data_IF_656781083450
#
_entry.id   IF_656781083450
#
_cell.length_a   1.000
_cell.length_b   1.000
_cell.length_c   1.000
_cell.angle_alpha   90.00
_cell.angle_beta   90.00
_cell.angle_gamma   90.00
#
_symmetry.space_group_name_H-M   'P 1'
#
loop_
_entity.id
_entity.type
_entity.pdbx_description
1 polymer ?
#
# COMPACT_ATOMS: atom_id res chain seq x y z
N UNK A 1 51.13 -24.37 -13.64
CA UNK A 1 50.34 -25.79 -12.75
C UNK A 1 49.34 -24.57 -12.74
N UNK A 2 48.80 -23.76 -13.51
CA UNK A 2 47.08 -23.16 -13.13
C UNK A 2 46.11 -23.07 -14.15
N UNK A 3 46.80 -22.94 -15.68
CA UNK A 3 45.59 -23.15 -16.71
C UNK A 3 45.30 -24.36 -17.12
N UNK A 4 45.65 -25.76 -16.35
CA UNK A 4 45.08 -26.75 -17.29
C UNK A 4 43.80 -27.27 -15.65
N UNK A 5 43.49 -26.62 -14.52
CA UNK A 5 42.89 -26.58 -13.99
C UNK A 5 41.51 -25.61 -13.77
N UNK A 6 41.64 -24.69 -14.65
CA UNK A 6 40.05 -23.72 -15.50
C UNK A 6 39.74 -24.66 -16.24
N UNK A 7 40.51 -24.47 -17.39
CA UNK A 7 40.24 -25.64 -18.75
C UNK A 7 39.47 -26.76 -18.38
N UNK A 8 39.70 -28.02 -17.17
CA UNK A 8 38.79 -28.51 -16.64
C UNK A 8 37.48 -28.50 -16.03
N UNK A 9 37.48 -27.07 -15.39
CA UNK A 9 36.07 -26.68 -14.86
C UNK A 9 35.22 -26.25 -15.49
N UNK A 10 35.66 -25.31 -16.73
CA UNK A 10 35.07 -24.99 -18.00
C UNK A 10 34.43 -26.51 -18.73
N UNK A 11 35.32 -27.25 -19.01
CA UNK A 11 34.76 -28.49 -19.45
C UNK A 11 33.76 -29.41 -18.64
N UNK A 12 33.67 -29.26 -17.18
CA UNK A 12 32.84 -29.56 -16.30
C UNK A 12 31.48 -29.33 -16.28
N UNK A 13 31.26 -27.52 -16.56
CA UNK A 13 30.12 -27.00 -16.53
C UNK A 13 29.53 -27.02 -18.08
N UNK A 14 28.79 -27.56 -18.84
CA UNK A 14 28.37 -27.33 -19.77
C UNK A 14 27.07 -26.79 -19.78
N UNK A 15 27.03 -25.57 -19.43
CA UNK A 15 26.33 -23.76 -19.16
C UNK A 15 26.71 -23.36 -20.14
N UNK A 16 26.41 -22.87 -21.54
CA UNK A 16 25.74 -22.02 -22.16
C UNK A 16 25.71 -20.69 -21.35
N UNK A 17 26.36 -19.73 -21.43
CA UNK A 17 26.20 -18.75 -20.74
C UNK A 17 24.87 -17.92 -20.87
N UNK A 18 23.75 -18.12 -20.07
CA UNK A 18 22.79 -17.61 -19.95
C UNK A 18 22.64 -16.09 -20.50
N UNK A 19 22.71 -15.54 -21.28
CA UNK A 19 22.82 -14.11 -21.36
C UNK A 19 21.34 -13.54 -20.86
N UNK A 20 21.31 -13.10 -19.26
CA UNK A 20 20.66 -12.49 -18.54
C UNK A 20 20.06 -11.31 -19.18
N UNK A 21 18.71 -11.13 -19.73
CA UNK A 21 17.75 -10.28 -20.45
C UNK A 21 17.57 -9.55 -19.47
N UNK A 22 17.70 -9.13 -18.08
CA UNK A 22 17.80 -8.29 -17.28
C UNK A 22 16.78 -7.14 -18.41
N UNK A 23 15.40 -7.53 -18.38
CA UNK A 23 14.38 -6.56 -18.83
C UNK A 23 14.58 -5.49 -17.11
N UNK A 24 14.91 -4.60 -17.20
CA UNK A 24 15.06 -3.23 -16.70
C UNK A 24 13.65 -2.54 -17.01
N UNK A 25 12.57 -3.20 -16.04
CA UNK A 25 11.14 -2.44 -16.56
C UNK A 25 11.33 -0.81 -15.39
N UNK A 26 12.36 0.11 -15.84
CA UNK A 26 12.21 1.47 -15.55
C UNK A 26 11.10 1.99 -15.80
N UNK A 27 9.93 1.49 -14.94
CA UNK A 27 8.95 2.63 -14.66
C UNK A 27 9.15 3.60 -14.02
N UNK A 28 9.00 5.05 -14.93
CA UNK A 28 9.44 6.32 -14.36
C UNK A 28 8.19 6.81 -13.63
N UNK A 29 7.96 7.48 -12.35
CA UNK A 29 7.03 7.69 -11.95
C UNK A 29 5.83 8.75 -12.68
N UNK A 30 5.51 8.55 -13.53
CA UNK A 30 4.38 9.12 -13.45
C UNK A 30 3.21 10.26 -12.98
N UNK A 31 3.01 10.92 -13.28
CA UNK A 31 1.94 12.13 -12.33
C UNK A 31 0.42 11.46 -11.95
N UNK A 32 0.26 10.79 -10.82
CA UNK A 32 -0.99 9.88 -10.34
C UNK A 32 -2.09 10.78 -10.64
N UNK A 33 -2.83 10.22 -11.34
CA UNK A 33 -4.13 10.89 -11.18
C UNK A 33 -4.88 10.44 -10.33
N UNK A 34 -6.15 10.93 -9.79
CA UNK A 34 -6.98 10.26 -8.71
C UNK A 34 -7.29 8.86 -8.97
N UNK A 35 -7.56 8.65 -10.97
CA UNK A 35 -8.24 7.25 -11.16
C UNK A 35 -6.88 6.20 -11.04
N UNK A 36 -5.79 6.81 -10.95
CA UNK A 36 -4.02 6.22 -11.34
C UNK A 36 -4.41 5.32 -10.15
N UNK A 37 -4.95 6.26 -8.78
CA UNK A 37 -4.96 5.34 -7.37
C UNK A 37 -5.91 4.52 -7.23
N UNK A 38 -6.89 4.43 -8.01
CA UNK A 38 -7.91 3.61 -7.85
C UNK A 38 -7.41 2.27 -8.45
N UNK A 39 -7.15 2.37 -9.19
CA UNK A 39 -6.43 0.89 -10.18
C UNK A 39 -5.15 0.84 -9.38
N UNK A 40 -4.40 1.32 -9.16
CA UNK A 40 -3.26 0.54 -8.36
C UNK A 40 -3.36 0.57 -7.08
N UNK A 41 -4.71 0.76 -6.61
CA UNK A 41 -4.69 -0.12 -5.12
C UNK A 41 -5.74 -1.33 -5.88
N UNK A 42 -6.40 -1.44 -6.75
CA UNK A 42 -7.07 -2.92 -7.20
C UNK A 42 -6.17 -3.68 -7.47
N UNK A 43 -4.63 -3.15 -8.25
CA UNK A 43 -4.18 -4.22 -9.02
C UNK A 43 -3.16 -4.69 -7.58
N UNK A 44 -2.36 -3.88 -6.40
CA UNK A 44 -1.76 -4.10 -5.46
C UNK A 44 -2.52 -5.27 -4.37
N UNK A 45 -3.61 -4.79 -4.49
CA UNK A 45 -5.00 -5.94 -3.63
C UNK A 45 -5.06 -7.01 -4.35
N UNK A 46 -5.55 -7.15 -5.50
CA UNK A 46 -5.44 -8.20 -6.72
C UNK A 46 -4.09 -9.20 -6.01
N UNK A 47 -2.83 -8.61 -6.49
CA UNK A 47 -1.56 -9.13 -6.14
C UNK A 47 -1.50 -10.09 -5.21
N UNK A 48 -1.77 -8.81 -3.91
CA UNK A 48 -1.46 -10.00 -2.28
C UNK A 48 -3.08 -10.76 -1.82
N UNK A 49 -3.66 -11.10 -2.91
CA UNK A 49 -4.72 -11.79 -2.85
C UNK A 49 -4.45 -12.86 -3.52
N UNK A 50 -3.70 -13.53 -4.81
CA UNK A 50 -2.97 -14.03 -5.38
C UNK A 50 -1.98 -14.56 -4.93
N UNK A 51 -1.04 -13.81 -4.02
CA UNK A 51 0.24 -14.00 -3.25
C UNK A 51 -0.38 -14.92 -2.05
N UNK A 52 -1.36 -14.59 -1.33
CA UNK A 52 -1.97 -15.54 -0.28
C UNK A 52 -2.30 -16.76 -0.79
N UNK A 53 -3.55 -16.66 -1.96
CA UNK A 53 -3.49 -18.18 -2.33
C UNK A 53 -2.25 -19.05 -2.41
N UNK A 54 -1.69 -18.07 -3.66
CA UNK A 54 -0.20 -19.64 -3.67
C UNK A 54 0.60 -19.71 -2.61
N UNK A 55 0.51 -18.70 -1.66
CA UNK A 55 0.98 -18.91 0.03
C UNK A 55 0.58 -20.34 0.33
N UNK A 56 -1.07 -20.18 0.81
CA UNK A 56 -1.70 -21.28 0.89
C UNK A 56 -1.32 -22.75 1.32
N UNK A 57 -1.74 -22.62 -0.62
CA UNK A 57 -1.54 -24.12 -1.44
C UNK A 57 0.28 -24.40 -1.22
N UNK A 58 1.51 -23.24 -1.21
CA UNK A 58 2.62 -23.61 -1.04
C UNK A 58 2.72 -24.08 0.47
N UNK A 59 2.27 -23.74 1.48
CA UNK A 59 1.88 -24.44 2.71
C UNK A 59 1.74 -25.74 2.83
N UNK A 60 0.28 -25.62 2.59
CA UNK A 60 -0.27 -26.96 2.17
C UNK A 60 0.65 -28.09 1.76
N UNK A 61 1.03 -27.91 0.67
CA UNK A 61 2.78 -28.70 -0.05
C UNK A 61 3.77 -28.84 1.00
N UNK A 62 4.40 -27.78 1.58
CA UNK A 62 5.34 -28.18 2.63
C UNK A 62 4.89 -28.80 3.80
N UNK A 63 3.97 -28.76 4.26
CA UNK A 63 3.27 -29.57 5.77
C UNK A 63 3.69 -31.17 5.12
N UNK A 64 2.88 -31.11 3.72
CA UNK A 64 2.65 -32.66 3.17
C UNK A 64 4.04 -33.38 3.04
N UNK A 65 5.25 -32.31 2.25
CA UNK A 65 6.96 -32.69 2.80
C UNK A 65 7.39 -32.80 3.69
N UNK A 66 6.71 -32.03 4.79
CA UNK A 66 7.08 -32.06 6.21
C UNK A 66 6.84 -33.45 7.01
N UNK A 67 5.67 -33.71 6.91
CA UNK A 67 5.05 -34.89 7.17
C UNK A 67 5.90 -36.35 6.38
N UNK A 68 5.74 -36.00 5.05
CA UNK A 68 7.03 -37.09 4.71
C UNK A 68 8.38 -37.33 4.97
N UNK A 69 9.01 -36.35 5.32
CA UNK A 69 10.39 -36.40 5.62
C UNK A 69 10.42 -36.46 7.15
N UNK A 70 9.69 -36.19 7.92
CA UNK A 70 9.82 -36.61 9.79
C UNK A 70 11.11 -35.98 10.16
N UNK A 71 11.66 -34.84 9.26
CA UNK A 71 12.63 -33.95 9.77
C UNK A 71 11.95 -32.82 10.85
N UNK A 72 12.39 -32.74 11.98
CA UNK A 72 11.72 -31.65 13.01
C UNK A 72 12.45 -29.78 12.18
N UNK A 73 13.76 -30.02 10.89
CA UNK A 73 13.81 -28.73 10.41
C UNK A 73 12.14 -28.18 9.18
N UNK A 74 11.54 -29.22 9.06
CA UNK A 74 11.23 -29.08 7.65
C UNK A 74 10.03 -28.35 8.41
N UNK A 75 9.60 -28.56 9.21
CA UNK A 75 8.15 -28.35 10.40
C UNK A 75 8.69 -26.82 10.72
N UNK A 76 9.85 -26.41 11.14
CA UNK A 76 10.34 -25.23 11.27
C UNK A 76 10.39 -24.06 10.00
N UNK A 77 11.00 -24.92 8.90
CA UNK A 77 10.37 -23.75 7.38
C UNK A 77 9.13 -24.07 7.36
N UNK A 78 8.52 -24.74 7.43
CA UNK A 78 6.85 -24.59 7.46
C UNK A 78 6.27 -23.71 8.40
N UNK A 79 6.55 -23.48 9.40
CA UNK A 79 6.06 -22.50 10.30
C UNK A 79 6.65 -20.47 9.64
N UNK A 80 8.10 -20.73 9.57
CA UNK A 80 8.15 -19.60 9.01
C UNK A 80 7.77 -19.19 7.61
N UNK A 81 7.13 -20.16 6.73
CA UNK A 81 6.07 -19.77 5.50
C UNK A 81 4.98 -19.38 5.42
N UNK A 82 4.18 -20.26 6.90
CA UNK A 82 3.03 -19.31 7.37
C UNK A 82 3.11 -18.15 8.14
N UNK A 83 4.27 -17.85 8.82
CA UNK A 83 4.56 -16.62 9.26
C UNK A 83 5.06 -15.69 7.73
N UNK A 84 5.50 -15.60 6.90
CA UNK A 84 5.48 -14.93 5.37
C UNK A 84 4.03 -14.35 5.22
N UNK A 85 2.94 -15.60 5.38
CA UNK A 85 1.66 -15.69 4.61
C UNK A 85 1.07 -14.49 5.75
N UNK A 86 1.24 -14.42 6.89
CA UNK A 86 0.58 -14.01 8.01
C UNK A 86 1.31 -12.24 7.67
N UNK A 87 2.34 -12.01 7.89
CA UNK A 87 2.94 -11.02 7.07
C UNK A 87 2.09 -10.40 5.78
N UNK A 88 2.11 -11.17 4.55
CA UNK A 88 1.65 -10.69 3.59
C UNK A 88 0.12 -9.82 3.98
N UNK A 89 -0.45 -10.70 4.84
CA UNK A 89 -1.96 -10.43 5.41
C UNK A 89 -2.51 -9.39 6.04
N UNK A 90 -1.26 -9.16 6.92
CA UNK A 90 -0.97 -7.79 7.26
C UNK A 90 -1.09 -6.81 6.51
N UNK A 91 -0.11 -7.44 5.56
CA UNK A 91 0.06 -5.73 4.57
C UNK A 91 -0.65 -5.59 4.13
N UNK A 92 -1.65 -6.55 3.31
CA UNK A 92 -3.11 -6.62 3.06
C UNK A 92 -4.08 -5.67 3.90
N UNK A 93 -4.00 -5.78 4.86
CA UNK A 93 -5.04 -5.25 5.90
C UNK A 93 -4.49 -3.43 6.03
N UNK A 94 -2.77 -3.48 5.81
CA UNK A 94 -2.44 -2.13 5.86
C UNK A 94 -2.68 -1.43 4.71
N UNK A 95 -2.51 -1.86 3.77
CA UNK A 95 -3.14 -1.31 2.13
C UNK A 95 -4.29 -0.38 2.45
N UNK A 96 -5.46 -1.38 2.83
CA UNK A 96 -6.60 -1.28 3.05
C UNK A 96 -6.82 0.69 3.95
N UNK A 97 -5.86 0.31 5.21
CA UNK A 97 -6.20 1.67 5.71
C UNK A 97 -5.68 2.51 5.62
N UNK A 98 -4.49 3.03 4.65
CA UNK A 98 -3.65 3.74 4.01
C UNK A 98 -4.76 3.95 2.85
N UNK A 99 -5.66 3.15 2.23
CA UNK A 99 -6.56 3.73 1.11
C UNK A 99 -7.51 4.69 1.60
N UNK A 100 -8.18 4.13 2.99
CA UNK A 100 -9.06 5.00 4.02
C UNK A 100 -8.73 6.16 4.07
N UNK A 101 -7.38 6.07 4.74
CA UNK A 101 -6.76 7.46 5.00
C UNK A 101 -6.39 8.62 3.99
N UNK A 102 -6.00 8.31 2.77
CA UNK A 102 -5.62 8.82 1.51
C UNK A 102 -6.80 8.95 1.10
N UNK A 103 -8.26 8.76 1.19
CA UNK A 103 -9.21 9.13 1.01
C UNK A 103 -10.22 10.31 1.43
N UNK A 104 -9.73 10.71 2.96
CA UNK A 104 -10.15 11.02 4.05
C UNK A 104 -9.02 12.17 3.94
N UNK A 105 -8.20 12.38 3.48
CA UNK A 105 -7.28 13.20 3.58
C UNK A 105 -7.78 14.45 2.53
N UNK A 106 -8.35 13.48 1.24
CA UNK A 106 -8.94 14.25 0.12
C UNK A 106 -9.98 15.03 0.38
N UNK A 107 -10.64 14.96 1.54
CA UNK A 107 -12.39 14.66 1.67
C UNK A 107 -12.07 16.07 3.11
N UNK A 108 -10.69 16.58 3.70
CA UNK A 108 -10.48 17.50 4.77
C UNK A 108 -10.14 18.57 4.03
N UNK A 109 -9.70 18.70 3.12
CA UNK A 109 -9.56 20.02 1.83
C UNK A 109 -10.60 20.52 1.44
N UNK A 110 -12.33 19.80 1.96
CA UNK A 110 -12.83 20.87 1.61
C UNK A 110 -13.21 21.78 2.42
N UNK A 111 -12.88 23.31 1.91
CA UNK A 111 -12.71 24.80 2.86
C UNK A 111 -14.70 24.68 3.22
N UNK A 112 -14.66 24.31 4.77
CA UNK A 112 -15.20 24.77 5.52
C UNK A 112 -15.63 26.14 5.87
N UNK A 113 -16.07 27.21 4.73
CA UNK A 113 -16.23 28.52 4.79
C UNK A 113 -17.14 28.71 6.70
N UNK A 114 -16.35 29.15 7.15
CA UNK A 114 -16.84 29.57 8.61
C UNK A 114 -17.11 30.39 8.42
N UNK A 115 -18.03 30.81 8.40
CA UNK A 115 -18.77 32.16 8.03
C UNK A 115 -18.69 32.41 9.81
N UNK A 116 -17.84 32.85 10.34
CA UNK A 116 -18.11 33.57 11.79
C UNK A 116 -19.20 34.60 12.58
N UNK A 117 -20.57 34.20 12.28
CA UNK A 117 -21.28 34.55 12.42
C UNK A 117 -21.58 34.80 14.09
N UNK A 118 -20.82 34.73 15.20
CA UNK A 118 -20.87 34.57 16.20
C UNK A 118 -19.97 36.49 16.38
N UNK A 119 -21.50 37.09 16.89
CA UNK A 119 -20.92 38.30 17.47
C UNK A 119 -20.74 38.42 18.98
N UNK A 120 -18.97 38.66 18.91
CA UNK A 120 -18.36 39.12 20.25
C UNK A 120 -18.31 40.45 20.69
N UNK A 121 -19.43 40.99 21.10
CA UNK A 121 -19.52 42.34 21.49
C UNK A 121 -20.53 41.90 23.05
N UNK A 122 -20.93 43.08 23.37
CA UNK A 122 -22.07 43.65 24.23
C UNK A 122 -23.44 43.36 23.93
N UNK A 123 -24.38 43.41 24.56
CA UNK A 123 -25.78 42.94 23.59
C UNK A 123 -26.17 44.33 23.88
N UNK A 124 -25.90 45.64 24.49
CA UNK A 124 -25.78 46.97 23.64
C UNK A 124 -25.74 47.10 22.27
N UNK A 125 -24.42 46.50 22.37
CA UNK A 125 -23.80 47.01 20.99
C UNK A 125 -24.93 46.27 19.71
N UNK A 126 -24.72 45.06 19.87
CA UNK A 126 -26.04 44.44 18.96
C UNK A 126 -27.57 44.67 18.84
N UNK A 127 -28.10 45.88 20.00
CA UNK A 127 -29.19 46.59 19.65
C UNK A 127 -28.73 47.74 19.28
N UNK A 128 -27.36 48.30 19.44
CA UNK A 128 -27.00 49.59 18.03
C UNK A 128 -27.30 49.22 17.37
N UNK A 129 -26.46 47.83 16.62
CA UNK A 129 -26.49 47.58 15.02
C UNK A 129 -28.28 47.06 14.51
N UNK A 130 -28.84 46.49 15.20
CA UNK A 130 -30.02 46.18 14.75
C UNK A 130 -30.80 47.52 14.62
N UNK A 131 -30.65 48.42 15.82
CA UNK A 131 -31.93 50.10 15.67
C UNK A 131 -30.76 50.75 14.25
N UNK A 132 -29.77 50.47 14.27
CA UNK A 132 -29.08 51.59 12.67
C UNK A 132 -29.66 50.54 11.65
N UNK A 133 -29.57 49.66 11.25
CA UNK A 133 -30.01 48.60 10.54
C UNK A 133 -31.27 48.99 9.72
N UNK A 134 -32.56 49.12 11.09
CA UNK A 134 -33.82 49.27 11.06
C UNK A 134 -34.15 50.58 10.26
N UNK A 135 -33.24 51.77 10.75
CA UNK A 135 -33.47 52.91 10.64
C UNK A 135 -33.05 53.07 9.25
N UNK A 136 -31.56 52.34 8.51
CA UNK A 136 -31.38 52.75 7.28
C UNK A 136 -32.50 52.23 6.71
N UNK A 137 -33.43 50.55 6.67
CA UNK A 137 -34.09 50.54 5.63
C UNK A 137 -35.48 51.81 6.06
N UNK A 138 -35.91 52.14 6.66
CA UNK A 138 -37.11 53.14 6.62
C UNK A 138 -36.75 54.60 5.84
N UNK A 139 -35.19 54.57 5.41
CA UNK A 139 -34.92 56.04 4.97
C UNK A 139 -34.23 55.72 3.58
N UNK A 140 -35.07 54.83 3.22
CA UNK A 140 -35.27 54.26 1.39
C UNK A 140 -36.85 54.76 0.91
#
# INVERSE_FOLDING_TARGET
MDHKFKENMEDLFDIEPIEAEAEIVSSEPSIQNADDIDTDYKYARNELYELIKKGQVAIDELIDVARSSNHPRAYEVAFQGIKNVADITDKLADLQKKMKDIKTENKKSSPTTVNNTMFVGSTADLAKMLKNASKNLNNQ
#
